data_IF_760041288506
#
_entry.id   IF_760041288506
#
_cell.length_a   1.000
_cell.length_b   1.000
_cell.length_c   1.000
_cell.angle_alpha   90.00
_cell.angle_beta   90.00
_cell.angle_gamma   90.00
#
_symmetry.space_group_name_H-M   'P 1'
#
loop_
_entity.id
_entity.type
_entity.pdbx_description
1 polymer ?
#
# COMPACT_ATOMS: atom_id res chain seq x y z
N UNK A 1 -44.57 -57.02 -17.64
CA UNK A 1 -45.67 -56.37 -16.85
C UNK A 1 -45.32 -56.06 -15.80
N UNK A 2 -45.01 -54.39 -15.37
CA UNK A 2 -45.70 -54.01 -14.12
C UNK A 2 -44.83 -54.25 -12.90
N UNK A 3 -44.09 -53.27 -12.67
CA UNK A 3 -43.66 -52.23 -11.77
C UNK A 3 -43.90 -52.88 -10.08
N UNK A 4 -43.36 -52.74 -9.05
CA UNK A 4 -43.18 -51.76 -8.21
C UNK A 4 -41.85 -51.89 -6.85
N UNK A 5 -41.10 -50.88 -6.69
CA UNK A 5 -40.84 -49.73 -5.46
C UNK A 5 -40.82 -50.64 -4.25
N UNK A 6 -40.17 -51.06 -3.52
CA UNK A 6 -39.26 -49.18 -2.60
C UNK A 6 -37.93 -49.51 -2.24
N UNK A 7 -37.24 -48.61 -2.59
CA UNK A 7 -35.88 -48.98 -1.60
C UNK A 7 -36.09 -48.03 0.08
N UNK A 8 -35.31 -48.98 0.34
CA UNK A 8 -35.22 -48.24 1.86
C UNK A 8 -33.95 -47.41 1.80
N UNK A 9 -34.02 -46.14 1.62
CA UNK A 9 -32.62 -45.21 2.06
C UNK A 9 -33.01 -44.93 3.22
N UNK A 10 -31.86 -45.25 4.40
CA UNK A 10 -31.53 -44.48 5.35
C UNK A 10 -31.02 -43.21 5.34
N UNK A 11 -31.52 -42.37 6.29
CA UNK A 11 -31.32 -41.26 6.65
C UNK A 11 -30.20 -40.72 7.44
N UNK A 12 -29.53 -40.40 6.98
CA UNK A 12 -28.34 -40.00 7.39
C UNK A 12 -28.38 -38.15 7.33
N UNK A 13 -28.41 -37.71 8.47
CA UNK A 13 -28.80 -36.29 8.82
C UNK A 13 -26.95 -35.82 9.25
N UNK A 14 -26.38 -35.80 8.07
CA UNK A 14 -24.60 -34.76 8.86
C UNK A 14 -24.68 -33.24 8.72
N UNK A 15 -24.64 -33.01 9.83
CA UNK A 15 -24.68 -31.95 10.53
C UNK A 15 -23.88 -31.09 10.31
N UNK A 16 -23.97 -29.67 9.69
CA UNK A 16 -23.25 -28.30 9.74
C UNK A 16 -22.44 -28.40 10.96
N UNK A 17 -20.93 -28.45 10.08
CA UNK A 17 -19.83 -28.04 10.69
C UNK A 17 -19.42 -26.85 9.69
N UNK A 18 -19.80 -25.75 11.01
CA UNK A 18 -19.16 -24.30 10.76
C UNK A 18 -17.80 -24.42 10.54
N UNK A 19 -16.55 -24.31 10.01
CA UNK A 19 -15.38 -23.96 10.27
C UNK A 19 -15.41 -22.50 10.90
N UNK A 20 -15.09 -22.33 12.46
CA UNK A 20 -15.20 -21.53 13.08
C UNK A 20 -13.62 -21.29 13.01
N UNK A 21 -13.09 -20.41 12.19
CA UNK A 21 -11.82 -19.66 12.55
C UNK A 21 -11.76 -19.30 13.56
N UNK A 22 -11.00 -20.14 14.72
CA UNK A 22 -11.45 -19.09 16.15
C UNK A 22 -10.02 -18.08 16.05
N UNK A 23 -10.84 -16.84 16.40
CA UNK A 23 -9.77 -15.64 16.38
C UNK A 23 -8.88 -15.74 17.40
N UNK A 24 -7.91 -16.32 17.28
CA UNK A 24 -7.05 -16.25 18.58
C UNK A 24 -6.61 -14.49 19.00
N UNK A 25 -7.33 -14.19 20.09
CA UNK A 25 -7.13 -12.69 20.49
C UNK A 25 -5.68 -12.68 20.82
N UNK A 26 -4.97 -12.15 20.38
CA UNK A 26 -4.00 -11.75 20.35
C UNK A 26 -3.62 -10.73 21.89
N UNK A 27 -2.76 -10.81 22.47
CA UNK A 27 -2.40 -9.85 23.88
C UNK A 27 -1.63 -9.16 23.79
N UNK A 28 -1.31 -7.68 23.39
CA UNK A 28 -0.02 -7.17 23.12
C UNK A 28 0.78 -6.75 24.21
N UNK A 29 0.68 -7.60 25.56
CA UNK A 29 1.61 -6.90 26.64
C UNK A 29 2.79 -7.76 26.84
N UNK A 30 3.45 -8.87 26.04
CA UNK A 30 4.65 -9.48 26.28
C UNK A 30 5.45 -8.68 25.05
N UNK A 31 6.67 -8.27 25.11
CA UNK A 31 7.57 -7.92 24.08
C UNK A 31 8.35 -9.21 23.54
N UNK A 32 8.20 -9.70 22.24
CA UNK A 32 8.66 -10.42 21.34
C UNK A 32 9.76 -10.73 21.85
N UNK A 33 9.50 -12.05 22.22
CA UNK A 33 11.41 -12.36 22.44
C UNK A 33 12.43 -12.59 21.60
N UNK A 34 13.97 -12.81 21.69
CA UNK A 34 14.65 -13.48 20.74
C UNK A 34 14.86 -14.51 20.65
N UNK A 35 14.57 -14.70 19.17
CA UNK A 35 14.53 -16.68 18.68
C UNK A 35 12.57 -16.52 18.49
N UNK A 36 11.73 -15.87 18.97
CA UNK A 36 10.16 -16.18 18.77
C UNK A 36 10.35 -15.75 17.27
N UNK A 37 9.46 -16.61 16.64
CA UNK A 37 8.89 -16.46 15.18
C UNK A 37 7.56 -16.21 15.26
N UNK A 38 6.68 -15.04 15.07
CA UNK A 38 5.34 -14.52 15.25
C UNK A 38 4.74 -14.13 13.57
N UNK A 39 4.06 -15.25 13.22
CA UNK A 39 3.81 -15.25 11.73
C UNK A 39 2.48 -13.82 11.91
N UNK A 40 2.92 -12.96 11.82
CA UNK A 40 1.61 -11.94 11.97
C UNK A 40 0.86 -11.31 10.30
N UNK A 41 -0.06 -11.94 10.44
CA UNK A 41 -0.89 -11.70 9.63
C UNK A 41 -1.41 -9.80 9.37
N UNK A 42 -1.04 -9.43 8.80
CA UNK A 42 -1.43 -7.71 8.50
C UNK A 42 -2.83 -7.86 7.92
N UNK A 43 -4.59 -7.67 8.64
CA UNK A 43 -5.92 -7.71 8.22
C UNK A 43 -5.67 -6.64 7.73
N UNK A 44 -6.64 -6.41 6.51
CA UNK A 44 -7.15 -5.73 5.77
C UNK A 44 -7.88 -4.45 6.21
N UNK A 45 -8.54 -4.73 7.23
CA UNK A 45 -8.74 -4.08 7.71
C UNK A 45 -8.10 -3.31 9.24
N UNK A 46 -6.87 -3.60 9.19
CA UNK A 46 -5.29 -2.71 9.88
C UNK A 46 -6.00 -3.10 11.66
N UNK A 47 -6.33 -3.55 11.84
CA UNK A 47 -6.86 -3.71 13.69
C UNK A 47 -5.59 -4.16 14.28
N UNK A 48 -4.43 -4.91 13.72
CA UNK A 48 -3.13 -4.54 14.13
C UNK A 48 -2.72 -3.57 14.61
N UNK A 49 -3.08 -2.93 13.85
CA UNK A 49 -1.87 -1.36 13.98
C UNK A 49 -2.51 -0.70 14.82
N UNK A 50 -3.61 -0.58 15.18
CA UNK A 50 -4.60 -0.38 16.40
C UNK A 50 -4.19 -0.81 18.00
N UNK A 51 -4.12 -2.25 17.43
CA UNK A 51 -3.51 -3.07 18.77
C UNK A 51 -2.13 -2.82 19.30
N UNK A 52 -1.15 -2.55 18.34
CA UNK A 52 0.13 -2.71 18.60
C UNK A 52 0.65 -0.57 18.94
N UNK A 53 -0.74 0.07 18.62
CA UNK A 53 -0.19 1.64 19.20
C UNK A 53 0.24 2.29 18.00
N UNK A 54 0.41 1.69 16.94
CA UNK A 54 1.23 2.37 15.86
C UNK A 54 0.71 3.81 15.53
N UNK A 55 1.61 4.55 15.44
CA UNK A 55 1.15 6.01 15.39
C UNK A 55 1.27 6.98 13.90
N UNK A 56 1.38 5.73 13.09
CA UNK A 56 2.14 6.50 11.98
C UNK A 56 1.16 6.25 11.00
N UNK A 57 1.76 6.81 10.03
CA UNK A 57 0.30 6.76 8.65
C UNK A 57 0.44 5.46 8.37
N UNK A 58 -1.37 4.90 7.67
CA UNK A 58 -1.37 3.49 7.15
C UNK A 58 -2.54 3.76 6.45
N UNK A 59 -1.84 3.32 4.76
CA UNK A 59 -2.42 3.31 3.83
C UNK A 59 -4.21 2.84 3.65
N UNK A 60 -5.15 4.25 2.88
CA UNK A 60 -6.47 4.18 3.67
C UNK A 60 -7.36 3.44 4.24
N UNK A 61 -6.71 3.82 5.67
CA UNK A 61 -7.00 4.00 7.20
C UNK A 61 -7.05 4.70 7.99
N UNK A 62 -5.56 5.41 7.79
CA UNK A 62 -4.74 6.36 8.56
C UNK A 62 -3.93 7.40 7.38
N UNK A 63 -4.97 8.08 6.43
CA UNK A 63 -3.57 8.79 5.65
C UNK A 63 -3.24 10.10 5.63
N UNK A 64 -3.26 10.42 7.62
CA UNK A 64 -3.05 11.60 7.97
C UNK A 64 -2.43 11.79 9.63
N UNK A 65 -0.83 11.75 9.63
CA UNK A 65 -0.62 12.14 10.75
C UNK A 65 -0.99 13.60 11.30
N UNK A 66 -1.90 13.61 12.34
CA UNK A 66 -2.43 14.81 12.66
C UNK A 66 -1.68 16.23 12.80
N UNK A 67 -0.42 16.17 13.07
CA UNK A 67 1.06 17.02 13.19
C UNK A 67 1.19 17.79 11.85
N UNK A 68 0.98 17.47 10.84
CA UNK A 68 1.42 17.92 9.38
C UNK A 68 -0.24 18.92 8.64
N UNK A 69 -1.00 18.45 8.98
CA UNK A 69 -2.13 19.12 8.82
C UNK A 69 -3.06 19.90 8.41
N UNK A 70 -2.16 20.84 9.90
CA UNK A 70 -2.95 21.96 10.31
C UNK A 70 -1.98 22.88 9.86
N UNK A 71 -1.72 23.39 9.36
CA UNK A 71 -1.06 25.02 9.05
C UNK A 71 -2.69 25.23 8.34
N UNK A 72 -2.78 26.38 9.97
CA UNK A 72 -3.95 27.18 9.96
C UNK A 72 -3.53 28.09 8.26
N UNK A 73 -4.32 27.75 7.27
CA UNK A 73 -4.19 28.77 5.94
C UNK A 73 -4.48 29.83 6.16
N UNK A 74 -3.54 31.09 6.51
CA UNK A 74 -3.61 32.32 6.61
C UNK A 74 -4.54 32.59 5.09
N UNK A 75 -5.62 32.86 5.16
CA UNK A 75 -6.39 33.26 4.10
C UNK A 75 -5.81 34.35 3.10
N UNK A 76 -5.30 33.24 1.88
CA UNK A 76 -4.96 34.31 0.94
C UNK A 76 -3.37 33.63 0.37
N UNK A 77 -2.58 32.29 0.86
CA UNK A 77 -1.58 32.15 0.73
C UNK A 77 -2.01 30.91 -0.18
N UNK A 78 -1.76 30.67 -1.54
CA UNK A 78 -1.53 29.52 -2.19
C UNK A 78 -0.96 28.17 -1.52
N UNK A 79 -1.32 27.54 -1.51
CA UNK A 79 -0.75 26.04 -0.56
C UNK A 79 -0.19 25.12 -1.96
N UNK A 80 0.74 25.16 -2.00
CA UNK A 80 1.72 24.55 -2.98
C UNK A 80 1.47 23.28 -3.18
N UNK A 81 1.14 22.29 -3.69
CA UNK A 81 1.18 20.86 -3.49
C UNK A 81 2.05 20.51 -2.92
N UNK A 82 2.25 19.25 -2.47
CA UNK A 82 3.23 18.29 -1.95
C UNK A 82 3.30 16.91 -2.08
N UNK A 83 4.20 16.10 -2.00
CA UNK A 83 4.29 14.63 -1.90
C UNK A 83 4.18 14.70 -0.23
N UNK A 84 3.84 14.32 0.08
CA UNK A 84 3.47 14.14 1.98
C UNK A 84 4.22 12.93 1.72
N UNK A 85 4.14 11.63 0.85
CA UNK A 85 4.61 10.44 0.56
C UNK A 85 4.88 9.21 -0.28
N UNK A 86 5.55 8.39 -0.16
CA UNK A 86 6.24 7.76 -1.02
C UNK A 86 5.87 6.34 -0.50
N UNK A 87 5.68 5.13 -1.01
CA UNK A 87 5.49 4.13 -0.54
C UNK A 87 5.51 2.95 -1.63
N UNK A 88 5.69 1.98 -0.96
CA UNK A 88 6.03 0.79 -1.59
C UNK A 88 5.47 -0.87 -1.31
N UNK A 89 4.72 -1.39 -1.93
CA UNK A 89 4.02 -2.47 -1.83
C UNK A 89 3.98 -3.94 -2.40
N UNK A 90 4.66 -4.93 -1.73
CA UNK A 90 4.94 -5.87 -2.95
C UNK A 90 3.22 -6.52 -2.72
N UNK A 91 2.76 -7.04 -4.05
CA UNK A 91 1.44 -8.12 -4.27
C UNK A 91 1.73 -8.86 -4.64
N UNK A 92 0.67 -10.23 -4.84
CA UNK A 92 0.99 -11.14 -5.25
C UNK A 92 1.46 -11.52 -6.97
N UNK A 93 0.94 -9.99 -7.35
CA UNK A 93 0.84 -10.25 -8.85
C UNK A 93 1.38 -8.80 -9.59
N UNK A 94 2.15 -8.06 -9.01
CA UNK A 94 2.08 -6.66 -9.02
C UNK A 94 3.51 -6.41 -7.77
N UNK A 95 4.37 -5.44 -7.77
CA UNK A 95 4.89 -4.03 -7.26
C UNK A 95 4.12 -3.11 -7.06
N UNK A 96 3.31 -2.67 -6.40
CA UNK A 96 2.53 -1.13 -5.81
C UNK A 96 3.34 -0.43 -5.28
N UNK A 97 4.00 1.28 -5.94
CA UNK A 97 4.31 2.44 -5.59
C UNK A 97 3.02 3.10 -5.67
N UNK A 98 3.09 3.81 -4.39
CA UNK A 98 2.20 4.67 -3.76
C UNK A 98 2.90 6.41 -4.06
N UNK A 99 2.39 7.28 -4.22
CA UNK A 99 2.63 8.89 -4.57
C UNK A 99 1.33 9.14 -3.40
N UNK A 100 1.56 9.89 -2.51
CA UNK A 100 0.48 10.64 -1.61
C UNK A 100 1.05 11.95 -1.98
N UNK A 101 -0.21 12.67 -2.12
CA UNK A 101 0.13 14.62 -2.42
C UNK A 101 -1.02 14.98 -1.47
N UNK A 102 -0.90 16.62 -1.26
CA UNK A 102 -1.42 17.11 -0.28
C UNK A 102 -3.36 17.77 -1.00
N UNK A 103 -2.79 17.47 -2.22
CA UNK A 103 -3.97 17.75 -3.39
C UNK A 103 -3.90 17.27 -4.29
N UNK A 104 -5.15 17.24 -5.56
CA UNK A 104 -5.17 17.07 -6.56
C UNK A 104 -4.46 17.92 -7.65
N UNK A 105 -3.42 17.27 -8.10
CA UNK A 105 -2.60 18.04 -8.85
C UNK A 105 -1.53 17.34 -10.40
N UNK A 106 -2.01 17.67 -11.05
CA UNK A 106 -1.35 17.12 -12.61
C UNK A 106 -0.21 16.69 -12.25
N UNK A 107 0.03 15.91 -13.10
CA UNK A 107 1.36 14.84 -13.01
C UNK A 107 1.82 14.18 -14.55
N UNK A 108 2.73 14.25 -14.69
CA UNK A 108 3.00 12.87 -16.10
C UNK A 108 3.85 12.06 -15.61
N UNK A 109 3.42 10.77 -16.54
CA UNK A 109 4.14 9.22 -15.61
C UNK A 109 5.09 9.27 -17.14
N UNK A 110 6.55 8.57 -17.46
CA UNK A 110 6.90 8.56 -18.28
C UNK A 110 7.69 7.52 -18.43
N UNK A 111 8.07 6.78 -19.45
CA UNK A 111 9.18 5.33 -19.06
C UNK A 111 10.33 6.01 -20.17
N UNK A 112 10.90 7.09 -19.48
CA UNK A 112 12.40 7.00 -20.72
C UNK A 112 13.17 6.16 -20.85
N UNK A 113 13.26 4.95 -20.28
CA UNK A 113 14.13 3.97 -20.65
C UNK A 113 13.73 2.63 -20.00
N UNK A 114 14.31 1.53 -20.64
CA UNK A 114 13.41 0.40 -19.98
C UNK A 114 14.12 0.02 -18.04
N UNK A 115 14.90 0.91 -17.80
CA UNK A 115 14.95 0.66 -16.13
C UNK A 115 14.45 1.72 -15.48
N UNK A 116 13.94 2.47 -15.87
CA UNK A 116 13.31 4.04 -15.14
C UNK A 116 11.68 4.21 -15.49
N UNK A 117 10.92 4.21 -14.43
CA UNK A 117 9.53 4.65 -14.99
C UNK A 117 9.57 6.28 -13.91
N UNK A 118 9.00 7.63 -14.53
CA UNK A 118 9.67 8.92 -14.03
C UNK A 118 8.07 9.33 -13.83
N UNK A 119 7.88 10.12 -12.54
CA UNK A 119 6.80 10.49 -12.23
C UNK A 119 7.12 12.42 -12.29
N UNK A 120 6.77 13.11 -12.98
CA UNK A 120 6.83 14.75 -12.84
C UNK A 120 5.37 15.25 -11.67
N UNK A 121 5.78 15.44 -10.93
CA UNK A 121 4.39 16.16 -10.32
C UNK A 121 4.35 18.11 -10.50
N UNK A 122 3.69 18.16 -11.08
CA UNK A 122 3.68 20.10 -11.48
C UNK A 122 3.77 20.56 -10.17
N UNK A 123 4.13 21.69 -9.92
CA UNK A 123 4.32 22.60 -9.22
C UNK A 123 4.50 22.31 -7.24
N UNK A 124 4.65 20.54 -7.20
CA UNK A 124 4.63 19.96 -6.24
C UNK A 124 6.13 20.00 -5.47
N UNK A 125 6.29 19.83 -4.12
CA UNK A 125 7.26 19.53 -3.14
C UNK A 125 7.08 18.27 -2.71
N UNK A 126 8.68 18.13 -2.39
CA UNK A 126 8.64 16.72 -1.28
C UNK A 126 9.34 17.76 -0.21
N UNK A 127 8.54 18.23 1.14
CA UNK A 127 9.42 18.86 1.79
C UNK A 127 9.68 18.16 3.24
N UNK A 128 9.34 16.76 3.54
CA UNK A 128 9.90 16.08 4.34
C UNK A 128 11.22 15.60 3.74
N UNK A 129 12.22 15.04 4.97
CA UNK A 129 13.92 14.60 4.65
C UNK A 129 13.23 13.47 4.48
N UNK A 130 12.48 12.38 5.21
CA UNK A 130 12.19 11.04 5.22
C UNK A 130 12.23 10.98 3.68
N UNK A 131 10.69 11.53 3.16
CA UNK A 131 10.37 11.28 1.94
C UNK A 131 10.87 11.14 0.76
N UNK A 132 12.06 12.08 0.42
CA UNK A 132 13.32 11.88 -0.03
C UNK A 132 14.38 10.83 -0.16
N UNK A 133 14.36 10.12 0.96
CA UNK A 133 15.33 8.97 1.56
C UNK A 133 14.52 8.10 0.45
N UNK A 134 15.64 7.20 -0.29
CA UNK A 134 15.20 6.06 -1.40
C UNK A 134 14.71 4.65 -0.46
N UNK A 135 13.24 4.62 -1.20
CA UNK A 135 13.28 3.20 -0.60
C UNK A 135 13.61 2.23 -1.51
N UNK A 136 14.66 1.11 -0.73
CA UNK A 136 15.10 -0.06 -1.60
C UNK A 136 14.93 -1.39 -1.63
N UNK A 137 14.47 -1.48 -2.62
CA UNK A 137 13.20 -2.69 -2.56
C UNK A 137 13.76 -3.81 -3.01
N UNK A 138 15.28 -4.13 -3.75
CA UNK A 138 16.49 -4.47 -4.63
C UNK A 138 15.93 -6.31 -3.89
N UNK A 139 15.86 -6.69 -2.51
CA UNK A 139 15.66 -7.59 -2.14
C UNK A 139 14.76 -8.34 -1.86
N UNK A 140 13.88 -7.66 -2.49
CA UNK A 140 12.19 -8.52 -2.65
C UNK A 140 12.63 -8.78 -3.79
N UNK A 141 11.76 -9.51 -3.93
CA UNK A 141 11.31 -10.41 -5.25
C UNK A 141 10.34 -9.74 -6.25
N UNK A 142 10.73 -8.52 -6.80
CA UNK A 142 10.11 -7.58 -7.29
C UNK A 142 11.36 -7.44 -8.74
N UNK A 143 9.96 -6.30 -9.53
CA UNK A 143 10.61 -5.71 -10.65
C UNK A 143 11.47 -4.36 -10.19
N UNK A 144 10.98 -4.14 -9.32
CA UNK A 144 11.44 -2.39 -8.84
C UNK A 144 12.64 -2.64 -7.65
N UNK A 145 13.91 -1.90 -8.39
CA UNK A 145 14.65 -2.31 -7.46
C UNK A 145 15.04 -0.61 -6.04
N UNK A 146 14.63 0.13 -6.52
CA UNK A 146 14.50 1.43 -5.22
C UNK A 146 13.60 2.37 -6.03
N UNK A 147 12.74 2.78 -4.87
CA UNK A 147 11.42 4.41 -5.58
C UNK A 147 12.78 5.73 -5.22
N UNK A 148 12.45 6.73 -5.31
CA UNK A 148 13.43 7.84 -5.01
C UNK A 148 12.70 9.10 -5.77
N UNK A 149 12.05 10.34 -4.55
CA UNK A 149 11.68 11.39 -4.64
C UNK A 149 12.33 12.43 -4.37
N UNK A 150 12.45 13.59 -4.90
CA UNK A 150 13.35 14.87 -5.05
C UNK A 150 12.39 15.81 -5.45
N UNK A 151 12.87 17.05 -5.31
CA UNK A 151 12.62 18.44 -6.04
C UNK A 151 13.60 18.45 -6.86
N UNK A 152 12.19 19.10 -8.10
CA UNK A 152 13.19 19.59 -9.60
C UNK A 152 12.73 21.14 -9.93
N UNK A 153 13.55 21.45 -10.96
CA UNK A 153 12.32 22.89 -11.30
C UNK A 153 11.30 22.36 -11.70
N UNK A 154 10.36 23.44 -11.06
CA UNK A 154 8.73 23.04 -11.41
C UNK A 154 7.79 22.03 -11.04
N UNK A 155 8.52 21.40 -9.76
CA UNK A 155 7.52 20.11 -9.49
C UNK A 155 8.72 19.38 -8.04
N UNK A 156 8.14 18.37 -8.14
CA UNK A 156 8.45 16.89 -7.25
C UNK A 156 8.62 15.81 -8.37
N UNK A 157 9.64 15.27 -8.22
CA UNK A 157 9.94 14.08 -9.67
C UNK A 157 10.08 12.83 -8.42
N UNK A 158 9.01 11.70 -8.94
CA UNK A 158 9.54 10.20 -8.01
C UNK A 158 9.80 9.85 -9.44
N UNK A 159 11.08 9.06 -9.33
CA UNK A 159 11.64 8.09 -10.07
C UNK A 159 11.43 6.35 -9.16
N UNK A 160 11.42 5.38 -10.03
CA UNK A 160 10.94 4.07 -9.69
C UNK A 160 12.20 3.61 -10.58
N UNK A 161 13.00 3.03 -9.62
CA UNK A 161 14.20 2.16 -10.76
C UNK A 161 13.77 0.68 -10.27
N UNK A 162 13.98 0.17 -12.09
CA UNK A 162 13.92 -1.32 -12.28
C UNK A 162 14.67 -2.18 -12.49
N UNK A 163 15.19 -2.78 -11.64
CA UNK A 163 15.97 -4.58 -12.09
C UNK A 163 16.16 -4.91 -13.39
N UNK A 164 14.73 -4.81 -13.75
CA UNK A 164 14.36 -5.15 -14.84
C UNK A 164 13.69 -4.84 -15.78
N UNK A 165 13.81 -4.82 -17.26
CA UNK A 165 12.32 -4.19 -18.03
C UNK A 165 11.32 -4.48 -17.38
N UNK A 166 10.13 -3.90 -17.32
CA UNK A 166 8.53 -4.11 -16.82
C UNK A 166 7.56 -3.23 -17.40
N UNK A 167 6.49 -3.95 -17.45
CA UNK A 167 4.88 -3.05 -17.41
C UNK A 167 4.77 -2.57 -16.40
N UNK A 168 4.34 -1.28 -16.41
CA UNK A 168 3.29 -0.89 -15.52
C UNK A 168 1.89 -0.45 -15.71
N UNK A 169 1.43 -0.41 -14.93
CA UNK A 169 -0.21 0.32 -14.94
C UNK A 169 -0.20 1.52 -13.32
N UNK A 170 -1.04 1.83 -14.60
CA UNK A 170 -1.59 3.72 -13.96
C UNK A 170 -2.53 3.64 -12.83
N UNK A 171 -2.72 4.21 -11.36
CA UNK A 171 -4.12 4.99 -11.71
C UNK A 171 -4.27 5.90 -10.55
N UNK A 172 -5.01 7.07 -10.34
CA UNK A 172 -5.31 7.55 -9.22
C UNK A 172 -6.81 8.08 -8.60
N UNK A 173 -6.31 7.60 -7.49
CA UNK A 173 -8.12 7.63 -6.24
C UNK A 173 -7.27 8.96 -5.61
N UNK A 174 -8.33 9.91 -5.21
CA UNK A 174 -8.24 11.48 -4.67
C UNK A 174 -6.75 11.87 -4.69
N UNK A 175 -6.12 11.73 -3.55
CA UNK A 175 -4.98 11.81 -3.44
C UNK A 175 -3.73 11.25 -3.43
N UNK A 176 -4.22 9.94 -3.86
CA UNK A 176 -2.95 8.59 -4.42
C UNK A 176 -2.44 8.73 -5.50
N UNK A 177 -1.64 8.55 -6.28
CA UNK A 177 -1.16 8.20 -7.82
C UNK A 177 -0.48 5.97 -7.00
N UNK A 178 -1.08 5.41 -8.16
CA UNK A 178 -1.04 4.15 -7.47
C UNK A 178 -0.31 3.88 -9.21
N UNK A 179 0.72 3.04 -9.12
CA UNK A 179 1.59 2.21 -10.12
C UNK A 179 2.21 1.23 -9.36
N UNK A 180 1.35 0.25 -10.80
CA UNK A 180 1.60 -1.09 -10.25
C UNK A 180 2.73 -1.51 -11.48
N UNK A 181 3.48 -1.88 -11.15
CA UNK A 181 4.81 -2.75 -11.99
C UNK A 181 4.68 -3.93 -11.76
N UNK A 182 4.90 -4.49 -13.13
CA UNK A 182 4.92 -6.27 -12.83
C UNK A 182 5.97 -6.66 -12.68
N UNK A 183 5.55 -8.06 -11.94
CA UNK A 183 6.37 -8.62 -11.01
C UNK A 183 7.74 -9.15 -12.06
#
# INVERSE_FOLDING_TARGET
>A
MIRSTLFLLAACLLGAASAGAQELKFSPSAPIRDGEVVEIFVDEKGDIYRELRYHGVVPNQRDDIGRITRTRTKKGKRVSPAVTWVGFQQQRFASRVFVQTTHLTHYTITKPDPSRIVILIDDAKVPARQTRRPLITSQYATSVSAVRAKNVKGGAQVTIHLSRPAGYLYKQEGRYIFIDVER
#
